data_IF_292431870633
#
_entry.id   IF_292431870633
#
_cell.length_a   1.000
_cell.length_b   1.000
_cell.length_c   1.000
_cell.angle_alpha   90.00
_cell.angle_beta   90.00
_cell.angle_gamma   90.00
#
_symmetry.space_group_name_H-M   'P 1'
#
loop_
_entity.id
_entity.type
_entity.pdbx_description
1 polymer ?
#
# COMPACT_ATOMS: atom_id res chain seq x y z
N UNK A 1 0.02 -31.18 9.24
CA UNK A 1 -0.70 -30.25 9.84
C UNK A 1 -0.59 -29.05 9.31
N UNK A 2 0.69 -28.01 8.85
CA UNK A 2 0.46 -26.87 8.10
C UNK A 2 -0.39 -26.69 6.89
N UNK A 3 -0.67 -27.72 6.26
CA UNK A 3 -2.07 -27.36 5.47
C UNK A 3 -3.39 -27.44 5.91
N UNK A 4 -3.61 -28.26 7.02
CA UNK A 4 -4.76 -28.18 8.14
C UNK A 4 -5.05 -26.98 8.92
N UNK A 5 -3.85 -26.60 9.39
CA UNK A 5 -3.70 -25.28 10.29
C UNK A 5 -4.28 -23.73 9.41
N UNK A 6 -3.45 -24.34 8.29
CA UNK A 6 -3.70 -22.88 6.97
C UNK A 6 -5.42 -22.94 6.39
N UNK A 7 -5.94 -24.22 6.61
CA UNK A 7 -7.53 -24.17 5.88
C UNK A 7 -8.23 -23.75 7.20
N UNK A 8 -8.04 -24.13 8.17
CA UNK A 8 -8.71 -23.98 9.38
C UNK A 8 -8.62 -22.19 9.78
N UNK A 9 -7.57 -21.63 9.39
CA UNK A 9 -7.25 -20.34 9.74
C UNK A 9 -7.63 -19.38 8.19
N UNK A 10 -7.93 -19.95 7.06
CA UNK A 10 -7.88 -18.99 5.89
C UNK A 10 -6.51 -18.64 5.96
N UNK A 11 -5.81 -19.27 5.48
CA UNK A 11 -4.25 -18.70 5.34
C UNK A 11 -4.43 -19.52 4.03
N UNK A 12 -3.22 -18.88 3.27
CA UNK A 12 -2.59 -19.24 2.03
C UNK A 12 -1.31 -20.68 2.76
N UNK A 13 -1.98 -21.57 1.92
CA UNK A 13 -0.72 -22.91 1.87
C UNK A 13 -0.12 -23.24 0.69
N UNK A 14 1.32 -23.22 0.74
CA UNK A 14 2.01 -23.76 -0.34
C UNK A 14 3.41 -24.92 0.17
N UNK A 15 3.17 -25.94 -0.45
CA UNK A 15 4.41 -26.88 -0.25
C UNK A 15 6.23 -26.20 -1.31
N UNK A 16 7.09 -25.82 -0.76
CA UNK A 16 7.89 -25.38 -0.93
C UNK A 16 9.08 -26.43 -0.77
N UNK A 17 10.42 -25.83 -1.77
CA UNK A 17 11.48 -26.39 -1.53
C UNK A 17 12.58 -25.72 -1.79
N UNK A 18 13.32 -25.03 -0.69
CA UNK A 18 14.48 -23.97 -0.84
C UNK A 18 16.00 -24.77 -1.62
N UNK A 19 15.69 -26.02 -1.44
CA UNK A 19 17.01 -27.34 -1.63
C UNK A 19 17.00 -27.68 -3.33
N UNK A 20 15.49 -27.88 -3.66
CA UNK A 20 15.29 -28.32 -4.92
C UNK A 20 14.61 -26.81 -5.59
N UNK A 21 14.47 -25.47 -5.60
CA UNK A 21 13.83 -24.39 -6.05
C UNK A 21 12.43 -25.15 -6.47
N UNK A 22 11.78 -25.69 -5.57
CA UNK A 22 10.34 -26.23 -5.95
C UNK A 22 9.32 -25.42 -5.47
N UNK A 23 8.78 -25.06 -6.18
CA UNK A 23 7.47 -23.76 -5.64
C UNK A 23 8.09 -22.60 -5.54
N UNK A 24 9.34 -22.15 -5.27
CA UNK A 24 9.93 -20.85 -5.05
C UNK A 24 9.50 -19.64 -5.54
N UNK A 25 9.68 -19.78 -7.15
CA UNK A 25 8.76 -18.85 -7.83
C UNK A 25 7.19 -18.17 -7.61
N UNK A 26 7.01 -20.00 -7.37
CA UNK A 26 5.10 -19.91 -7.75
C UNK A 26 4.56 -18.99 -6.58
N UNK A 27 5.34 -19.28 -5.01
CA UNK A 27 4.87 -18.75 -4.14
C UNK A 27 4.80 -17.30 -4.21
N UNK A 28 6.09 -16.87 -4.19
CA UNK A 28 6.46 -15.09 -4.72
C UNK A 28 5.25 -14.50 -5.10
N UNK A 29 4.65 -15.28 -6.52
CA UNK A 29 4.10 -14.51 -7.54
C UNK A 29 2.40 -14.73 -6.97
N UNK A 30 1.87 -16.19 -6.22
CA UNK A 30 1.22 -15.92 -5.38
C UNK A 30 0.38 -14.90 -4.37
N UNK A 31 1.39 -14.82 -3.75
CA UNK A 31 1.66 -13.89 -2.24
C UNK A 31 1.41 -12.34 -3.40
N UNK A 32 2.20 -11.70 -3.85
CA UNK A 32 1.78 -10.70 -5.08
C UNK A 32 0.80 -10.34 -5.42
N UNK A 33 0.18 -11.59 -5.60
CA UNK A 33 -1.74 -11.63 -6.35
C UNK A 33 -2.42 -11.16 -5.44
N UNK A 34 -1.99 -11.72 -3.97
CA UNK A 34 -3.08 -11.86 -3.08
C UNK A 34 -3.01 -10.21 -1.87
N UNK A 35 -1.23 -9.96 -2.72
CA UNK A 35 -1.36 -8.38 -1.32
C UNK A 35 -2.30 -7.54 -2.02
N UNK A 36 -2.87 -6.83 -0.61
CA UNK A 36 -3.59 -5.70 -1.80
C UNK A 36 -2.83 -4.48 -2.10
N UNK A 37 -3.53 -4.07 -3.78
CA UNK A 37 -2.92 -3.13 -4.48
C UNK A 37 -2.80 -1.72 -3.44
N UNK A 38 -2.07 -1.42 -3.52
CA UNK A 38 -2.08 -0.21 -2.75
C UNK A 38 -2.54 0.48 -3.47
N UNK A 39 -3.86 1.43 -2.96
CA UNK A 39 -4.41 2.47 -4.04
C UNK A 39 -3.88 3.53 -4.61
N UNK A 40 -3.65 3.70 -5.84
CA UNK A 40 -2.91 4.92 -6.27
C UNK A 40 -3.30 5.82 -5.37
N UNK A 41 -2.24 6.78 -4.60
CA UNK A 41 -2.15 7.77 -3.00
C UNK A 41 -3.67 8.87 -4.71
N UNK A 42 -4.77 8.85 -4.05
CA UNK A 42 -5.02 9.62 -4.49
C UNK A 42 -4.71 10.94 -4.47
N UNK A 43 -4.01 11.62 -5.67
CA UNK A 43 -3.43 12.78 -5.59
C UNK A 43 -4.66 13.46 -6.33
N UNK A 44 -4.17 14.77 -5.05
CA UNK A 44 -5.34 15.48 -5.21
C UNK A 44 -5.83 16.33 -5.95
N UNK A 45 -6.51 16.37 -6.47
CA UNK A 45 -6.33 17.17 -8.50
C UNK A 45 -6.27 18.29 -7.79
N UNK A 46 -5.46 19.79 -8.08
CA UNK A 46 -5.33 21.09 -7.79
C UNK A 46 -5.35 21.38 -6.50
N UNK A 47 -4.99 22.08 -5.73
CA UNK A 47 -4.61 23.11 -4.65
C UNK A 47 -5.75 24.13 -5.38
N UNK A 48 -7.01 23.90 -5.16
CA UNK A 48 -7.69 25.44 -5.41
C UNK A 48 -7.41 26.50 -4.22
N UNK A 49 -6.68 27.59 -4.80
CA UNK A 49 -6.46 28.43 -3.38
C UNK A 49 -7.55 29.86 -4.26
N UNK A 50 -8.74 29.38 -3.08
CA UNK A 50 -9.89 30.58 -2.99
C UNK A 50 -9.18 31.95 -2.62
N UNK A 51 -9.00 32.59 -4.20
CA UNK A 51 -8.91 33.97 -4.17
C UNK A 51 -10.35 34.65 -3.13
N UNK A 52 -9.53 35.26 -2.21
CA UNK A 52 -10.48 36.02 -1.07
C UNK A 52 -9.60 37.51 -1.66
N UNK A 53 -11.00 38.42 -1.69
CA UNK A 53 -10.76 39.36 -2.63
C UNK A 53 -9.60 40.17 -1.26
N UNK A 54 -9.13 41.23 -2.14
CA UNK A 54 -8.31 42.04 -0.98
C UNK A 54 -8.85 43.16 -0.42
N UNK A 55 -9.09 42.95 0.85
CA UNK A 55 -8.63 43.91 2.05
C UNK A 55 -7.71 43.96 3.30
N UNK A 56 -6.79 44.53 3.63
CA UNK A 56 -6.55 44.92 4.65
C UNK A 56 -4.90 44.48 4.35
N UNK A 57 -3.70 45.52 4.04
CA UNK A 57 -3.00 45.47 4.44
C UNK A 57 -2.59 45.98 5.65
N UNK A 58 -1.62 44.81 6.03
CA UNK A 58 -0.94 45.46 7.46
C UNK A 58 0.10 44.40 7.69
N UNK A 59 1.33 44.25 7.92
CA UNK A 59 2.57 43.38 8.40
C UNK A 59 2.61 42.74 8.88
N UNK A 60 3.10 41.03 9.14
CA UNK A 60 4.05 40.69 9.80
C UNK A 60 5.06 39.50 9.06
N UNK A 61 6.24 40.03 8.47
CA UNK A 61 7.38 39.11 8.22
C UNK A 61 7.17 38.28 9.99
N UNK A 62 7.58 37.11 9.92
CA UNK A 62 7.50 36.13 11.29
C UNK A 62 7.77 34.73 11.11
N UNK A 63 9.25 34.66 10.74
CA UNK A 63 9.70 33.19 10.42
C UNK A 63 10.28 33.17 12.07
N UNK A 64 9.56 31.85 12.66
CA UNK A 64 10.50 31.06 13.10
C UNK A 64 10.39 29.29 12.61
#
# INVERSE_FOLDING_TARGET
>A
EARVYAEENGLFFMETSAKSAANVNDVFYEIAKRLPRAQPAQNPTGMVLVDRPAEGSRAASCCS
#
